data_IF_191873914471
#
_entry.id   IF_191873914471
#
_cell.length_a   1.000
_cell.length_b   1.000
_cell.length_c   1.000
_cell.angle_alpha   90.00
_cell.angle_beta   90.00
_cell.angle_gamma   90.00
#
_symmetry.space_group_name_H-M   'P 1'
#
loop_
_entity.id
_entity.type
_entity.pdbx_description
1 polymer ?
#
# COMPACT_ATOMS: atom_id res chain seq x y z
N UNK A 1 5.79 -12.33 18.39
CA UNK A 1 5.59 -12.74 16.84
C UNK A 1 7.08 -12.42 15.96
N UNK A 2 7.46 -13.44 15.75
CA UNK A 2 8.69 -13.57 14.66
C UNK A 2 8.31 -13.48 13.06
N UNK A 3 8.12 -12.54 12.79
CA UNK A 3 8.13 -12.45 11.44
C UNK A 3 9.12 -12.19 10.30
N UNK A 4 9.40 -13.06 10.21
CA UNK A 4 11.05 -12.78 8.53
C UNK A 4 10.21 -13.01 7.61
N UNK A 5 11.16 -12.17 6.57
CA UNK A 5 11.47 -12.19 5.36
C UNK A 5 12.89 -12.12 5.07
N UNK A 6 13.46 -12.98 3.98
CA UNK A 6 14.58 -12.70 3.40
C UNK A 6 13.88 -12.63 1.53
N UNK A 7 14.62 -11.84 0.60
CA UNK A 7 14.77 -11.47 -0.06
C UNK A 7 16.02 -11.98 -0.62
N UNK A 8 16.18 -12.70 -1.92
CA UNK A 8 17.06 -12.93 -2.59
C UNK A 8 16.94 -12.82 -4.24
N UNK A 9 17.51 -13.35 -4.73
CA UNK A 9 17.45 -12.55 -6.34
C UNK A 9 18.28 -14.46 -7.28
N UNK A 10 17.65 -15.07 -7.93
CA UNK A 10 18.00 -15.57 -8.78
C UNK A 10 17.62 -15.80 -10.54
N UNK A 11 18.99 -15.11 -10.92
CA UNK A 11 18.88 -14.60 -12.19
C UNK A 11 17.87 -13.16 -12.94
N UNK A 12 16.79 -13.53 -13.19
CA UNK A 12 16.03 -12.56 -13.72
C UNK A 12 14.97 -12.33 -12.11
N UNK A 13 14.65 -13.65 -11.47
CA UNK A 13 13.73 -13.78 -10.60
C UNK A 13 14.19 -13.33 -9.11
N UNK A 14 13.35 -13.11 -8.35
CA UNK A 14 13.44 -12.31 -7.27
C UNK A 14 12.78 -12.80 -5.97
N UNK A 15 13.30 -13.76 -5.39
CA UNK A 15 12.67 -14.97 -4.46
C UNK A 15 12.83 -14.34 -2.83
N UNK A 16 11.45 -14.16 -2.46
CA UNK A 16 11.31 -13.63 -1.01
C UNK A 16 10.79 -15.08 -0.18
N UNK A 17 10.89 -15.19 1.29
CA UNK A 17 10.74 -16.76 2.00
C UNK A 17 10.15 -16.10 3.21
N UNK A 18 9.11 -16.06 3.78
CA UNK A 18 7.52 -15.97 4.16
C UNK A 18 7.62 -16.45 5.38
N UNK A 19 7.27 -16.19 6.60
CA UNK A 19 7.32 -17.52 7.53
C UNK A 19 5.84 -17.82 7.74
N UNK A 20 4.58 -18.43 7.64
CA UNK A 20 3.62 -19.19 7.53
C UNK A 20 2.77 -17.64 8.23
N UNK A 21 3.26 -17.40 9.36
CA UNK A 21 2.80 -15.97 10.37
C UNK A 21 2.47 -14.74 9.26
N UNK A 22 3.67 -14.75 8.74
CA UNK A 22 3.85 -12.89 8.14
C UNK A 22 3.26 -13.24 6.73
N UNK A 23 2.84 -14.35 6.12
CA UNK A 23 2.22 -14.36 5.34
C UNK A 23 0.51 -14.36 5.75
N UNK A 24 -0.20 -15.15 6.58
CA UNK A 24 -1.59 -14.77 7.08
C UNK A 24 -1.58 -13.67 7.66
N UNK A 25 -0.85 -13.19 7.87
CA UNK A 25 -1.13 -11.33 8.54
C UNK A 25 -1.12 -10.49 7.25
N UNK A 26 0.03 -10.70 6.38
CA UNK A 26 -0.13 -9.50 5.53
C UNK A 26 -1.28 -9.72 4.46
N UNK A 27 -1.19 -11.11 4.14
CA UNK A 27 -2.56 -11.44 3.48
C UNK A 27 -4.06 -10.25 3.97
N UNK A 28 -3.90 -10.67 5.12
CA UNK A 28 -5.35 -10.14 6.12
C UNK A 28 -4.63 -8.48 5.61
N UNK A 29 -3.96 -7.34 5.72
CA UNK A 29 -4.41 -6.39 6.05
C UNK A 29 -3.69 -6.32 4.35
N UNK A 30 -3.32 -6.89 3.42
CA UNK A 30 -4.01 -6.81 1.68
C UNK A 30 -5.10 -6.71 1.69
N UNK A 31 -5.75 -7.70 2.16
CA UNK A 31 -7.44 -7.99 2.09
C UNK A 31 -8.26 -6.64 2.49
N UNK A 32 -7.84 -5.83 3.71
CA UNK A 32 -8.91 -4.72 4.16
C UNK A 32 -8.21 -3.98 3.35
N UNK A 33 -7.12 -3.79 2.86
CA UNK A 33 -6.57 -2.20 2.09
C UNK A 33 -6.85 -2.44 0.43
N UNK A 34 -7.11 -3.74 0.34
CA UNK A 34 -7.90 -3.85 -0.77
C UNK A 34 -9.56 -3.49 -0.56
N UNK A 35 -10.35 -3.74 0.22
CA UNK A 35 -11.42 -3.63 0.64
C UNK A 35 -12.09 -1.96 1.04
N UNK A 36 -10.82 -0.90 1.78
CA UNK A 36 -10.73 0.37 1.75
C UNK A 36 -10.62 1.15 0.43
N UNK A 37 -10.02 0.57 -0.43
CA UNK A 37 -9.55 1.14 -1.65
C UNK A 37 -10.94 0.83 -2.22
N UNK A 38 -11.26 -0.37 -2.97
CA UNK A 38 -12.90 -0.43 -3.51
C UNK A 38 -13.79 0.28 -2.91
N UNK A 39 -13.79 0.68 -1.61
CA UNK A 39 -15.10 1.66 -0.99
C UNK A 39 -14.93 2.84 -1.66
N UNK A 40 -13.77 3.57 -1.35
CA UNK A 40 -12.99 4.57 -1.70
C UNK A 40 -13.48 5.00 -3.24
N UNK A 41 -13.79 4.34 -3.98
CA UNK A 41 -13.45 3.99 -5.76
C UNK A 41 -15.48 4.20 -5.97
N UNK A 42 -16.24 3.60 -5.42
CA UNK A 42 -17.65 3.35 -5.28
C UNK A 42 -18.38 4.75 -4.79
N UNK A 43 -17.58 5.85 -4.02
CA UNK A 43 -17.78 6.76 -3.70
C UNK A 43 -17.42 7.81 -4.92
N UNK A 44 -16.85 7.80 -6.34
CA UNK A 44 -16.41 8.68 -7.05
C UNK A 44 -17.17 8.80 -8.34
N UNK A 45 -17.89 9.92 -8.61
CA UNK A 45 -18.75 10.58 -9.21
C UNK A 45 -18.69 9.94 -10.89
N UNK A 46 -19.99 9.58 -11.01
CA UNK A 46 -19.60 9.17 -12.88
C UNK A 46 -20.78 10.26 -13.59
N UNK A 47 -21.47 10.89 -12.44
CA UNK A 47 -22.61 11.77 -13.22
C UNK A 47 -21.72 13.09 -13.54
N UNK A 48 -20.36 13.21 -13.53
CA UNK A 48 -19.83 14.43 -14.06
C UNK A 48 -19.73 14.69 -15.00
N UNK A 49 -20.04 15.99 -15.99
CA UNK A 49 -20.01 15.92 -17.33
C UNK A 49 -18.09 15.46 -17.58
N UNK A 50 -17.54 16.15 -17.01
CA UNK A 50 -15.98 15.65 -17.26
C UNK A 50 -15.72 13.73 -16.93
N UNK A 51 -16.26 13.70 -16.20
CA UNK A 51 -15.85 12.35 -15.81
C UNK A 51 -16.24 11.24 -17.08
N UNK A 52 -17.84 12.11 -17.37
CA UNK A 52 -18.47 11.12 -18.47
C UNK A 52 -17.14 11.91 -20.14
N UNK A 53 -17.16 12.81 -20.29
CA UNK A 53 -16.50 13.04 -21.50
C UNK A 53 -14.80 12.28 -21.61
N UNK A 54 -14.26 12.02 -20.22
CA UNK A 54 -12.83 11.45 -20.16
C UNK A 54 -12.95 9.99 -19.90
N UNK A 55 -14.28 9.18 -19.26
CA UNK A 55 -14.32 8.01 -18.90
C UNK A 55 -13.90 7.11 -18.09
N UNK A 56 -13.70 8.10 -17.09
CA UNK A 56 -13.00 7.93 -15.54
C UNK A 56 -13.76 8.85 -14.34
N UNK A 57 -14.35 7.76 -13.28
CA UNK A 57 -15.04 8.62 -12.35
C UNK A 57 -14.06 9.74 -11.62
N UNK A 58 -14.80 10.73 -11.01
CA UNK A 58 -14.21 11.63 -10.45
C UNK A 58 -14.38 11.74 -8.67
N UNK A 59 -13.27 12.05 -8.26
CA UNK A 59 -13.55 12.43 -6.76
C UNK A 59 -14.20 13.79 -6.67
N UNK A 60 -15.62 13.95 -6.03
CA UNK A 60 -16.33 14.76 -5.72
C UNK A 60 -16.01 15.90 -5.06
N UNK A 61 -15.16 15.13 -3.97
CA UNK A 61 -15.18 16.07 -2.61
C UNK A 61 -13.27 14.81 -2.10
N UNK A 62 -12.52 15.95 -1.15
CA UNK A 62 -11.48 14.98 -0.69
C UNK A 62 -12.16 14.00 0.57
N UNK A 63 -11.91 12.85 0.63
CA UNK A 63 -11.83 12.06 1.61
C UNK A 63 -11.46 12.45 3.35
N UNK A 64 -12.40 11.67 3.81
CA UNK A 64 -11.54 12.63 5.58
C UNK A 64 -11.38 11.22 6.51
N UNK A 65 -10.80 10.00 5.86
CA UNK A 65 -11.18 9.19 6.58
C UNK A 65 -9.56 8.99 7.02
N UNK A 66 -8.44 8.98 8.21
CA UNK A 66 -7.47 9.29 8.17
C UNK A 66 -6.48 8.94 7.55
N UNK A 67 -6.80 7.08 8.21
CA UNK A 67 -5.50 6.29 7.34
C UNK A 67 -5.44 6.83 5.74
N UNK A 68 -6.70 6.77 4.86
CA UNK A 68 -6.74 6.63 3.66
C UNK A 68 -6.05 8.39 3.06
N UNK A 69 -6.29 9.14 3.74
CA UNK A 69 -5.80 10.76 3.51
C UNK A 69 -4.51 10.78 3.72
N UNK A 70 -3.69 10.00 4.74
CA UNK A 70 -2.59 9.87 5.06
C UNK A 70 -1.68 8.72 4.11
N UNK A 71 -1.70 7.90 3.59
CA UNK A 71 -1.74 6.91 2.13
C UNK A 71 -2.07 7.93 0.57
N UNK A 72 -2.80 8.35 0.33
CA UNK A 72 -3.02 9.55 -0.58
C UNK A 72 -2.02 11.04 -0.68
N UNK A 73 -1.70 11.20 0.54
CA UNK A 73 -0.77 11.72 1.01
C UNK A 73 0.97 11.78 0.39
N UNK A 74 1.05 10.33 0.57
CA UNK A 74 2.12 9.88 -0.23
C UNK A 74 2.62 9.83 -1.29
N UNK A 75 1.41 10.02 -2.18
CA UNK A 75 1.48 10.16 -3.65
C UNK A 75 1.16 11.51 -4.09
N UNK A 76 0.64 11.89 -3.75
CA UNK A 76 -0.41 12.90 -4.25
C UNK A 76 0.11 14.34 -3.59
N UNK A 77 0.61 15.34 -3.42
CA UNK A 77 1.44 16.03 -2.38
C UNK A 77 0.61 17.24 -2.20
N UNK A 78 0.55 17.62 -1.01
CA UNK A 78 -0.17 18.51 -0.75
C UNK A 78 -0.17 20.08 -0.95
N UNK A 79 1.05 20.36 -1.65
CA UNK A 79 1.27 21.20 -2.33
C UNK A 79 0.17 21.89 -3.55
N UNK A 80 -0.24 20.67 -3.92
CA UNK A 80 -1.14 20.95 -5.13
C UNK A 80 -2.26 21.37 -4.57
N UNK A 81 -3.12 22.07 -5.70
CA UNK A 81 -4.44 22.59 -5.90
C UNK A 81 -5.43 21.59 -5.60
N UNK A 82 -6.75 21.60 -3.93
CA UNK A 82 -7.34 20.56 -4.39
C UNK A 82 -7.95 19.88 -5.40
N UNK A 83 -8.23 20.94 -6.38
CA UNK A 83 -9.04 20.38 -7.41
C UNK A 83 -7.94 19.15 -8.63
N UNK A 84 -6.21 19.60 -8.09
CA UNK A 84 -5.29 18.50 -9.17
C UNK A 84 -5.62 17.40 -8.40
N UNK A 85 -5.41 17.78 -7.44
CA UNK A 85 -5.28 16.56 -5.93
C UNK A 85 -6.81 15.65 -6.35
N UNK A 86 -7.55 16.25 -6.20
CA UNK A 86 -9.29 15.31 -6.56
C UNK A 86 -9.26 14.33 -7.99
N UNK A 87 -8.68 15.27 -9.05
CA UNK A 87 -8.53 14.92 -10.29
C UNK A 87 -7.66 13.39 -10.70
N UNK A 88 -6.83 13.44 -10.11
CA UNK A 88 -5.43 12.56 -9.82
C UNK A 88 -5.55 11.21 -8.50
N UNK A 89 -6.59 11.54 -7.57
CA UNK A 89 -6.79 10.55 -6.77
C UNK A 89 -7.56 9.25 -7.33
N UNK A 90 -8.54 9.63 -8.25
CA UNK A 90 -8.71 8.22 -8.78
C UNK A 90 -8.37 7.30 -9.59
N UNK A 91 -6.96 7.91 -10.19
CA UNK A 91 -6.39 6.74 -10.62
C UNK A 91 -5.27 6.35 -10.04
N UNK A 92 -4.93 7.04 -8.82
CA UNK A 92 -3.41 6.48 -8.03
C UNK A 92 -4.55 5.92 -6.87
N UNK A 93 -6.30 5.41 -6.35
CA UNK A 93 -6.57 4.83 -6.24
C UNK A 93 -6.91 3.37 -6.79
N UNK A 94 -7.00 3.07 -8.38
CA UNK A 94 -7.25 2.16 -9.36
C UNK A 94 -5.71 1.34 -8.99
N UNK A 95 -4.78 2.21 -9.54
CA UNK A 95 -2.96 1.58 -9.36
C UNK A 95 -2.84 1.28 -8.25
N UNK A 96 -3.38 1.85 -6.75
CA UNK A 96 -3.21 1.14 -5.75
C UNK A 96 -3.72 -0.36 -5.57
N UNK A 97 -5.12 -0.33 -6.19
CA UNK A 97 -6.13 -1.27 -5.89
C UNK A 97 -5.88 -2.51 -7.17
N UNK A 98 -5.05 -2.18 -7.78
CA UNK A 98 -4.15 -2.95 -8.99
C UNK A 98 -2.70 -3.67 -8.07
N UNK A 99 -2.53 -3.09 -7.79
CA UNK A 99 -0.93 -3.43 -7.35
C UNK A 99 -1.56 -4.32 -6.23
N UNK A 100 -2.25 -4.19 -5.05
CA UNK A 100 -3.07 -5.19 -3.96
C UNK A 100 -3.30 -6.04 -4.52
N UNK A 101 -3.71 -6.35 -5.51
CA UNK A 101 -4.25 -7.19 -5.97
C UNK A 101 -3.36 -8.60 -6.52
N UNK A 102 -2.48 -7.75 -7.25
CA UNK A 102 -0.76 -8.32 -7.48
C UNK A 102 0.20 -9.07 -6.40
N UNK A 103 -0.36 -8.11 -5.24
CA UNK A 103 0.72 -8.85 -4.09
C UNK A 103 -0.53 -9.56 -3.68
N UNK A 104 -1.31 -9.74 -3.46
CA UNK A 104 -2.40 -10.59 -3.08
C UNK A 104 -2.18 -12.23 -4.11
N UNK A 105 -1.90 -12.67 -5.06
CA UNK A 105 -2.10 -13.03 -6.21
C UNK A 105 -0.55 -13.86 -5.91
N UNK A 106 -0.04 -13.04 -5.85
CA UNK A 106 1.65 -13.49 -5.90
C UNK A 106 2.06 -14.14 -4.29
N UNK A 107 1.27 -13.55 -3.02
CA UNK A 107 2.02 -14.10 -1.58
C UNK A 107 1.26 -15.70 -1.76
N UNK A 108 1.97 -16.27 -1.14
CA UNK A 108 1.40 -17.83 -1.17
C UNK A 108 0.07 -18.20 0.07
N UNK A 109 -0.77 -19.32 -0.10
CA UNK A 109 -1.46 -19.09 0.86
C UNK A 109 -1.58 -19.27 2.20
N UNK A 110 -0.27 -20.25 2.67
CA UNK A 110 0.09 -20.77 3.71
C UNK A 110 1.20 -20.43 4.15
N UNK A 111 2.13 -19.76 4.08
CA UNK A 111 3.72 -19.51 4.15
C UNK A 111 4.46 -20.02 3.21
N UNK A 112 5.86 -19.40 2.96
CA UNK A 112 6.60 -20.13 1.71
C UNK A 112 7.24 -19.07 1.15
N UNK A 113 7.64 -19.41 -0.59
CA UNK A 113 7.94 -18.76 -1.53
C UNK A 113 7.16 -17.42 -1.73
N UNK A 114 7.99 -16.54 -2.03
CA UNK A 114 6.86 -15.50 -3.04
C UNK A 114 7.88 -15.39 -4.51
N UNK A 115 7.85 -15.72 -5.46
CA UNK A 115 8.58 -15.19 -6.98
C UNK A 115 8.22 -14.49 -7.25
N UNK A 116 8.99 -13.48 -7.71
CA UNK A 116 8.59 -12.30 -8.60
C UNK A 116 9.47 -12.54 -10.09
N UNK A 117 8.34 -12.56 -11.04
CA UNK A 117 9.37 -12.57 -12.29
C UNK A 117 9.27 -11.25 -13.10
N UNK A 118 7.81 -11.24 -13.10
CA UNK A 118 7.93 -9.94 -14.11
C UNK A 118 8.16 -8.39 -13.22
N UNK A 119 8.62 -7.63 -13.99
CA UNK A 119 8.60 -6.00 -13.57
C UNK A 119 7.48 -5.40 -12.62
N UNK A 120 5.97 -5.71 -13.38
CA UNK A 120 5.10 -5.14 -12.74
C UNK A 120 4.82 -5.83 -11.48
N UNK A 121 5.24 -7.08 -11.17
CA UNK A 121 5.00 -7.74 -9.74
C UNK A 121 5.98 -6.78 -8.88
N UNK A 122 7.08 -6.57 -8.95
CA UNK A 122 8.36 -5.65 -8.44
C UNK A 122 7.69 -4.47 -7.88
N UNK A 123 7.02 -3.82 -9.04
CA UNK A 123 6.81 -2.17 -8.85
C UNK A 123 5.20 -2.70 -8.28
N UNK A 124 4.09 -3.41 -8.43
CA UNK A 124 3.02 -3.53 -7.53
C UNK A 124 3.31 -3.40 -5.93
N UNK A 125 4.11 -4.73 -5.74
CA UNK A 125 4.98 -4.61 -4.40
C UNK A 125 5.82 -3.24 -3.46
N UNK A 126 6.33 -2.32 -4.49
CA UNK A 126 6.87 -1.44 -3.97
C UNK A 126 6.02 -0.43 -4.18
N UNK A 127 4.71 -0.58 -4.90
CA UNK A 127 3.37 0.21 -4.64
C UNK A 127 2.80 0.05 -3.42
N UNK A 128 1.99 -1.00 -3.39
CA UNK A 128 1.08 -1.29 -2.23
C UNK A 128 1.21 -1.67 -1.00
N UNK A 129 2.67 -1.78 -0.03
CA UNK A 129 3.38 -2.71 0.65
C UNK A 129 3.42 -1.15 1.33
N UNK A 130 4.18 -0.05 0.77
CA UNK A 130 4.52 1.08 1.23
C UNK A 130 3.00 1.51 2.15
N UNK A 131 2.22 1.43 0.82
CA UNK A 131 0.83 2.72 1.07
C UNK A 131 0.26 1.59 2.36
N UNK A 132 -0.19 0.46 2.28
CA UNK A 132 -0.59 -0.60 3.36
C UNK A 132 0.46 -0.11 4.17
N UNK A 133 1.05 0.21 4.64
CA UNK A 133 1.82 0.48 5.81
C UNK A 133 1.62 1.75 6.27
N UNK A 134 1.59 2.69 5.82
CA UNK A 134 1.21 4.17 6.02
C UNK A 134 -0.41 4.29 6.23
N UNK A 135 -1.48 3.17 5.98
CA UNK A 135 -2.81 3.06 6.47
C UNK A 135 -2.42 2.01 7.76
N UNK A 136 -1.93 1.11 7.88
CA UNK A 136 -2.18 0.42 9.03
C UNK A 136 -1.02 1.28 10.64
N UNK A 137 0.01 2.32 9.92
CA UNK A 137 0.15 2.63 11.00
C UNK A 137 -0.37 4.03 11.23
N UNK A 138 -1.12 4.40 10.58
CA UNK A 138 -2.19 5.68 10.94
C UNK A 138 -3.32 5.02 11.97
N UNK A 139 -3.71 4.23 11.52
CA UNK A 139 -5.06 3.51 11.83
C UNK A 139 -4.70 2.56 12.97
N UNK A 140 -3.77 2.03 13.56
CA UNK A 140 -2.78 1.88 14.73
C UNK A 140 -2.35 2.65 16.02
N UNK A 141 -2.26 3.88 15.18
CA UNK A 141 -2.11 5.17 16.13
C UNK A 141 -0.59 5.23 16.65
N UNK A 142 0.56 4.31 15.56
CA UNK A 142 1.35 4.34 15.83
C UNK A 142 1.61 5.94 15.13
N UNK A 143 1.09 6.51 13.80
CA UNK A 143 1.70 7.64 13.04
C UNK A 143 0.74 8.15 13.60
N UNK A 144 1.12 9.97 13.28
CA UNK A 144 0.01 11.40 13.54
C UNK A 144 -1.38 11.26 12.74
N UNK A 145 -2.39 11.25 13.63
CA UNK A 145 -3.55 11.52 12.10
C UNK A 145 -3.33 12.73 10.96
N UNK A 146 -3.32 12.60 9.61
CA UNK A 146 -3.24 13.82 8.86
C UNK A 146 -3.62 15.37 9.22
N UNK A 147 -3.12 15.99 9.20
CA UNK A 147 -3.81 17.52 9.71
C UNK A 147 -4.86 17.65 8.72
N UNK A 148 -6.24 18.34 9.25
CA UNK A 148 -7.71 18.32 8.89
C UNK A 148 -8.88 16.99 9.11
N UNK A 149 -8.08 15.98 9.38
CA UNK A 149 -8.84 14.81 9.35
C UNK A 149 -9.20 14.06 11.12
N UNK A 150 -8.58 15.22 11.69
CA UNK A 150 -8.65 15.41 13.44
C UNK A 150 -10.15 14.68 14.10
N UNK A 151 -11.38 15.73 13.29
CA UNK A 151 -12.44 15.49 13.68
C UNK A 151 -13.25 13.89 13.41
N UNK A 152 -12.50 13.21 12.32
CA UNK A 152 -12.72 11.71 12.04
C UNK A 152 -12.05 10.76 12.35
N UNK A 153 -11.51 11.28 13.58
CA UNK A 153 -10.75 10.30 14.39
C UNK A 153 -11.64 9.06 14.88
N UNK A 154 -12.53 10.02 14.93
CA UNK A 154 -13.61 8.72 15.90
C UNK A 154 -13.98 7.46 14.87
N UNK A 155 -13.96 7.66 13.66
CA UNK A 155 -13.99 6.53 12.38
C UNK A 155 -12.70 5.37 12.53
N UNK A 156 -11.56 5.89 13.63
CA UNK A 156 -10.41 4.84 13.13
C UNK A 156 -10.85 3.63 14.24
N UNK A 157 -10.08 2.78 14.27
CA UNK A 157 -10.55 2.03 15.39
C UNK A 157 -9.44 1.85 16.90
N UNK A 158 -10.14 2.01 17.97
CA UNK A 158 -9.41 2.61 19.26
C UNK A 158 -7.92 1.63 19.24
N UNK A 159 -7.15 2.66 19.50
CA UNK A 159 -5.52 2.29 19.62
C UNK A 159 -5.77 1.50 21.23
N UNK A 160 -5.17 0.54 20.78
CA UNK A 160 -4.55 -0.45 21.51
C UNK A 160 -3.47 -0.59 22.41
N UNK A 161 -3.80 0.37 23.77
CA UNK A 161 -2.22 0.32 24.29
C UNK A 161 -1.39 -0.63 24.67
N UNK A 162 -1.81 -2.23 24.90
CA UNK A 162 -1.01 -2.99 25.66
C UNK A 162 -0.67 -3.66 23.72
N UNK A 163 -0.64 -3.45 22.75
CA UNK A 163 -0.53 -3.46 21.35
C UNK A 163 0.30 -2.56 20.51
N UNK A 164 0.52 -1.84 21.16
CA UNK A 164 1.37 -0.59 20.48
C UNK A 164 2.86 -0.47 20.17
N UNK A 165 3.88 -1.84 20.81
CA UNK A 165 5.21 -1.90 20.53
C UNK A 165 4.81 -2.99 19.69
N UNK A 166 3.96 -3.67 19.57
CA UNK A 166 3.49 -4.88 18.03
C UNK A 166 3.10 -4.63 17.47
N UNK A 167 2.35 -3.56 17.29
CA UNK A 167 2.08 -2.78 15.56
C UNK A 167 3.54 -1.76 15.27
N UNK A 168 3.98 -1.00 16.18
CA UNK A 168 5.19 -0.93 15.70
C UNK A 168 5.80 -1.56 15.01
N UNK A 169 6.29 -2.46 15.74
CA UNK A 169 7.38 -3.62 15.15
C UNK A 169 6.65 -4.10 13.80
N UNK A 170 5.44 -4.30 13.54
CA UNK A 170 4.97 -4.21 12.33
C UNK A 170 5.21 -3.49 11.33
N UNK A 171 4.62 -2.53 11.71
CA UNK A 171 4.80 -1.12 10.92
C UNK A 171 7.23 -1.32 10.28
N UNK A 172 7.95 -1.57 11.12
CA UNK A 172 9.30 -1.78 10.81
C UNK A 172 9.52 -3.01 10.33
N UNK A 173 8.91 -3.90 10.36
CA UNK A 173 8.35 -5.17 9.58
C UNK A 173 8.15 -4.63 8.18
N UNK A 174 7.42 -4.34 7.70
CA UNK A 174 6.73 -3.79 6.27
C UNK A 174 7.98 -2.81 5.85
N UNK A 175 8.30 -2.00 6.55
CA UNK A 175 9.34 -1.32 5.25
C UNK A 175 10.65 -1.94 5.28
N UNK A 176 11.14 -2.71 6.40
CA UNK A 176 12.45 -4.12 5.88
C UNK A 176 11.74 -4.56 4.89
N UNK A 177 10.66 -5.50 4.61
CA UNK A 177 10.28 -6.10 3.58
C UNK A 177 10.04 -5.49 2.10
N UNK A 178 10.03 -4.40 1.65
CA UNK A 178 9.70 -3.71 0.77
C UNK A 178 11.57 -2.75 0.26
N UNK A 179 12.07 -2.40 1.70
CA UNK A 179 13.60 -1.92 1.50
C UNK A 179 14.77 -2.77 0.47
N UNK A 180 14.38 -4.51 1.13
CA UNK A 180 15.43 -5.71 1.55
C UNK A 180 14.77 -5.95 -0.47
N UNK A 181 12.97 -5.66 -0.66
CA UNK A 181 13.31 -5.85 -2.31
C UNK A 181 13.54 -4.89 -2.98
N UNK A 182 13.28 -3.47 -2.87
CA UNK A 182 14.36 -2.69 -3.45
C UNK A 182 15.53 -2.68 -3.84
N UNK A 183 16.12 -3.07 -3.21
CA UNK A 183 17.62 -3.38 -2.93
C UNK A 183 18.05 -4.30 -3.99
N UNK A 184 17.49 -5.31 -3.94
CA UNK A 184 17.94 -6.25 -4.94
C UNK A 184 16.74 -6.32 -6.53
N UNK A 185 16.21 -5.51 -6.51
CA UNK A 185 15.47 -5.35 -7.61
C UNK A 185 16.02 -4.31 -8.63
N UNK A 186 16.92 -3.51 -8.40
CA UNK A 186 17.76 -3.03 -9.01
C UNK A 186 18.83 -4.02 -9.92
N UNK A 187 18.59 -3.55 -11.49
CA UNK A 187 19.66 -4.73 -12.06
C UNK A 187 21.16 -4.79 -11.37
N UNK A 188 22.27 -6.03 -11.18
CA UNK A 188 23.60 -5.73 -10.88
C UNK A 188 24.20 -4.73 -12.46
N UNK A 189 24.93 -3.68 -12.06
CA UNK A 189 25.57 -2.97 -13.13
C UNK A 189 26.12 -3.73 -13.99
N UNK A 190 25.90 -3.66 -15.24
CA UNK A 190 26.19 -4.37 -16.35
C UNK A 190 27.92 -4.14 -16.32
N UNK A 191 28.94 -5.25 -16.09
CA UNK A 191 29.99 -5.18 -16.46
C UNK A 191 30.56 -4.62 -17.30
N UNK A 192 31.52 -3.29 -17.41
CA UNK A 192 31.81 -3.07 -18.92
C UNK A 192 32.82 -3.78 -19.67
N UNK A 193 32.82 -4.84 -19.06
CA UNK A 193 33.39 -5.67 -20.02
C UNK A 193 33.06 -6.98 -20.28
N UNK A 194 31.50 -7.01 -20.76
CA UNK A 194 31.03 -8.43 -21.69
C UNK A 194 30.62 -7.70 -22.63
#
# INVERSE_FOLDING_TARGET
MHLTVCWDRAGDELIGVFSPHAVAWLRRQMTGYSELLEWRYTKYATEDPTAEAIGVPLASAPDEYPPLVAALREIIPDEEPEPIRLWWEPDVVRFLYAATQVVLDTLPETGGVVVLTERHQIDAWQAAVPNMRVVFAVAAGIWPVPVGTEPQRHMMPRADPDRFEQDRDLTEWLRRVVGSLTEIAEPAPTSPWD
#
